data_IF_859374771276
#
_entry.id   IF_859374771276
#
_cell.length_a   1.000
_cell.length_b   1.000
_cell.length_c   1.000
_cell.angle_alpha   90.00
_cell.angle_beta   90.00
_cell.angle_gamma   90.00
#
_symmetry.space_group_name_H-M   'P 1'
#
loop_
_entity.id
_entity.type
_entity.pdbx_description
1 polymer ?
#
# COMPACT_ATOMS: atom_id res chain seq x y z
N UNK A 1 -2.80 -18.58 0.41
CA UNK A 1 -1.82 -17.93 -0.29
C UNK A 1 -2.74 -18.14 -2.21
N UNK A 2 -2.06 -17.32 -2.36
CA UNK A 2 -2.85 -18.10 -4.16
C UNK A 2 -1.83 -18.73 -4.68
N UNK A 3 -1.71 -19.72 -5.22
CA UNK A 3 -1.32 -20.41 -5.91
C UNK A 3 -0.53 -20.08 -7.43
N UNK A 4 0.49 -20.39 -7.89
CA UNK A 4 1.32 -19.93 -8.61
C UNK A 4 0.60 -20.87 -10.49
N UNK A 5 0.01 -20.40 -10.96
CA UNK A 5 -0.72 -20.90 -11.68
C UNK A 5 0.26 -21.23 -13.20
N UNK A 6 0.83 -20.28 -13.53
CA UNK A 6 1.74 -20.24 -14.95
C UNK A 6 2.83 -21.41 -14.41
N UNK A 7 3.25 -22.22 -15.27
CA UNK A 7 4.26 -22.71 -15.31
C UNK A 7 5.75 -22.13 -16.52
N UNK A 8 6.84 -23.12 -16.25
CA UNK A 8 7.66 -22.74 -17.19
C UNK A 8 7.99 -20.94 -16.73
N UNK A 9 7.89 -20.45 -15.60
CA UNK A 9 8.19 -19.30 -15.42
C UNK A 9 9.16 -18.91 -14.34
N UNK A 10 10.73 -18.21 -14.96
CA UNK A 10 12.32 -18.28 -14.70
C UNK A 10 12.10 -16.59 -14.29
N UNK A 11 12.61 -16.15 -13.16
CA UNK A 11 13.15 -15.37 -12.48
C UNK A 11 14.60 -14.35 -13.63
N UNK A 12 14.35 -13.68 -13.91
CA UNK A 12 15.69 -12.83 -14.89
C UNK A 12 15.89 -11.50 -13.93
N UNK A 13 17.19 -11.93 -13.62
CA UNK A 13 18.02 -10.66 -13.15
C UNK A 13 18.41 -9.65 -14.17
N UNK A 14 18.26 -8.47 -14.26
CA UNK A 14 19.30 -7.31 -15.58
C UNK A 14 20.58 -7.20 -14.63
N UNK A 15 21.26 -6.17 -15.66
CA UNK A 15 22.73 -5.58 -14.97
C UNK A 15 22.54 -4.43 -13.95
N UNK A 16 20.98 -3.96 -13.92
CA UNK A 16 20.79 -2.84 -13.07
C UNK A 16 20.71 -3.22 -11.73
N UNK A 17 20.88 -3.11 -10.28
CA UNK A 17 20.78 -3.65 -9.55
C UNK A 17 19.53 -2.70 -8.58
N UNK A 18 19.08 -3.14 -7.12
CA UNK A 18 18.32 -2.37 -6.73
C UNK A 18 19.31 -0.73 -5.98
N UNK A 19 20.50 -1.44 -5.65
CA UNK A 19 21.69 -0.48 -5.21
C UNK A 19 21.72 0.52 -5.82
N UNK A 20 22.21 0.37 -7.14
CA UNK A 20 22.66 1.75 -8.61
C UNK A 20 21.06 2.13 -8.50
N UNK A 21 19.64 2.21 -8.22
CA UNK A 21 18.78 3.20 -8.15
C UNK A 21 18.59 3.31 -7.05
N UNK A 22 18.90 3.03 -6.02
CA UNK A 22 19.12 4.05 -4.82
C UNK A 22 19.83 4.92 -4.77
N UNK A 23 21.17 4.74 -5.42
CA UNK A 23 22.19 5.42 -5.63
C UNK A 23 21.77 6.84 -6.53
N UNK A 24 20.81 6.84 -7.37
CA UNK A 24 20.90 7.89 -8.40
C UNK A 24 19.56 8.20 -7.62
N UNK A 25 18.57 7.88 -6.68
CA UNK A 25 17.78 8.50 -6.57
C UNK A 25 18.31 9.28 -4.73
N UNK A 26 19.67 8.64 -4.34
CA UNK A 26 19.64 9.25 -3.20
C UNK A 26 18.42 8.66 -2.01
N UNK A 27 18.05 7.59 -1.97
CA UNK A 27 17.19 7.53 -1.10
C UNK A 27 16.47 5.93 -1.37
N UNK A 28 16.64 5.09 -0.28
CA UNK A 28 16.57 3.70 0.18
C UNK A 28 14.61 3.17 -0.40
N UNK A 29 14.38 3.23 -1.32
CA UNK A 29 12.82 2.85 -0.90
C UNK A 29 11.86 1.59 0.41
N UNK A 30 10.91 2.42 0.36
CA UNK A 30 9.84 1.88 1.72
C UNK A 30 8.46 1.45 1.38
N UNK A 31 7.79 1.28 2.31
CA UNK A 31 6.43 0.88 2.27
C UNK A 31 6.10 1.66 3.15
N UNK A 32 5.28 2.52 3.21
CA UNK A 32 4.27 2.90 4.81
C UNK A 32 2.80 2.38 4.56
N UNK A 33 2.42 1.68 4.93
CA UNK A 33 1.29 1.04 4.74
C UNK A 33 0.39 1.28 5.94
N UNK A 34 -0.87 2.32 5.61
CA UNK A 34 -1.63 2.87 6.91
C UNK A 34 -2.86 2.45 6.90
N UNK A 35 -3.79 2.22 8.12
CA UNK A 35 -4.36 0.93 8.06
C UNK A 35 -5.78 1.82 8.69
N UNK A 36 -6.85 1.35 9.24
CA UNK A 36 -7.42 2.13 10.25
C UNK A 36 -9.08 1.94 9.19
N UNK A 37 -10.09 2.66 10.18
CA UNK A 37 -11.36 2.93 9.73
C UNK A 37 -11.50 3.61 8.50
N UNK A 38 -12.85 3.82 7.95
CA UNK A 38 -13.10 4.79 6.94
C UNK A 38 -13.24 5.98 7.44
N UNK A 39 -12.76 6.98 6.89
CA UNK A 39 -12.88 8.10 7.90
C UNK A 39 -11.51 8.76 9.29
N UNK A 40 -10.96 7.86 8.97
CA UNK A 40 -10.17 8.11 9.91
C UNK A 40 -9.20 8.95 9.74
N UNK A 41 -8.96 8.86 8.28
CA UNK A 41 -7.67 10.71 8.34
C UNK A 41 -6.37 9.49 7.15
N UNK A 42 -6.85 8.61 7.28
CA UNK A 42 -5.34 8.09 6.13
C UNK A 42 -4.94 8.78 5.65
N UNK A 43 -5.57 8.98 4.16
CA UNK A 43 -5.81 9.95 3.19
C UNK A 43 -4.90 10.67 3.16
N UNK A 44 -5.64 11.85 4.32
CA UNK A 44 -5.33 13.07 4.32
C UNK A 44 -4.01 12.53 5.40
N UNK A 45 -3.92 11.88 6.00
CA UNK A 45 -1.67 11.98 6.57
C UNK A 45 -0.70 11.57 5.59
N UNK A 46 -1.57 10.54 4.10
CA UNK A 46 -0.45 10.21 3.25
C UNK A 46 -0.21 11.32 2.55
N UNK A 47 -1.06 12.12 1.73
CA UNK A 47 -0.92 13.61 1.64
C UNK A 47 -0.30 14.63 2.07
N UNK A 48 -0.44 14.77 3.43
CA UNK A 48 0.67 15.38 4.47
C UNK A 48 2.02 14.98 4.44
N UNK A 49 2.17 13.74 4.62
CA UNK A 49 3.25 12.74 4.27
C UNK A 49 3.96 13.10 3.01
N UNK A 50 3.46 12.43 2.01
CA UNK A 50 3.90 12.94 0.61
C UNK A 50 4.47 14.19 0.84
N UNK A 51 3.50 15.32 1.12
CA UNK A 51 4.05 17.13 0.70
C UNK A 51 5.85 16.85 1.28
N UNK A 52 5.47 16.74 2.33
CA UNK A 52 6.64 16.67 3.51
C UNK A 52 7.90 15.59 2.90
N UNK A 53 7.86 14.68 2.83
CA UNK A 53 8.97 14.45 1.42
C UNK A 53 9.28 15.00 0.79
N UNK A 54 8.14 15.60 -0.83
CA UNK A 54 8.75 16.23 -1.79
C UNK A 54 9.20 17.33 -1.49
N UNK A 55 9.18 18.35 -0.46
CA UNK A 55 9.92 18.99 0.45
C UNK A 55 11.13 18.80 0.99
N UNK A 56 11.64 17.50 1.38
CA UNK A 56 12.95 16.76 1.55
C UNK A 56 13.87 16.51 0.12
N UNK A 57 13.48 16.60 -1.00
CA UNK A 57 13.51 15.99 -2.31
C UNK A 57 13.59 14.58 -2.77
N UNK A 58 12.25 13.83 -1.35
CA UNK A 58 12.30 12.25 -1.81
C UNK A 58 11.02 12.15 -2.54
N UNK A 59 11.60 10.98 -3.16
CA UNK A 59 10.29 10.47 -4.23
C UNK A 59 9.47 9.53 -3.48
N UNK A 60 8.38 9.67 -3.29
CA UNK A 60 7.23 9.32 -2.61
C UNK A 60 5.77 9.11 -3.85
N UNK A 61 5.24 7.86 -3.87
CA UNK A 61 3.96 7.58 -4.28
C UNK A 61 2.50 6.89 -3.57
N UNK A 62 1.99 7.73 -4.11
CA UNK A 62 0.45 7.39 -2.99
C UNK A 62 -0.39 6.31 -3.50
N UNK A 63 -0.57 4.76 -3.01
CA UNK A 63 -1.28 4.05 -3.39
C UNK A 63 -2.40 3.90 -2.35
N UNK A 64 -3.75 4.69 -2.84
CA UNK A 64 -5.22 4.99 -2.57
C UNK A 64 -5.83 4.54 -2.67
N UNK A 65 -6.65 3.90 -1.91
CA UNK A 65 -7.78 2.77 -2.14
C UNK A 65 -8.61 2.72 -2.86
N UNK A 66 -9.35 3.93 -3.26
CA UNK A 66 -9.98 4.15 -4.33
C UNK A 66 -9.36 4.26 -5.22
N UNK A 67 -8.19 5.15 -5.85
CA UNK A 67 -7.67 5.39 -6.67
C UNK A 67 -7.18 4.04 -7.63
N UNK A 68 -6.72 3.05 -6.70
CA UNK A 68 -6.40 1.98 -7.21
C UNK A 68 -7.65 1.22 -7.91
N UNK A 69 -8.65 1.33 -7.51
CA UNK A 69 -10.10 0.66 -7.95
C UNK A 69 -10.99 1.43 -9.19
N UNK A 70 -9.97 2.23 -9.73
CA UNK A 70 -10.11 3.14 -10.99
C UNK A 70 -9.45 2.37 -11.31
N UNK A 71 -8.11 1.50 -11.52
CA UNK A 71 -7.42 1.31 -12.45
C UNK A 71 -7.33 -0.19 -12.37
N UNK A 72 -6.03 -0.44 -11.83
CA UNK A 72 -5.52 -2.47 -11.62
C UNK A 72 -6.22 -3.27 -10.74
N UNK A 73 -7.33 -2.39 -9.80
CA UNK A 73 -8.35 -3.34 -9.23
C UNK A 73 -9.74 -2.91 -9.45
N UNK A 74 -9.91 -2.54 -10.70
CA UNK A 74 -11.19 -2.48 -11.39
C UNK A 74 -12.64 -3.42 -11.38
N UNK A 75 -11.95 -4.70 -11.42
CA UNK A 75 -12.10 -5.89 -11.45
C UNK A 75 -13.20 -6.24 -10.15
N UNK A 76 -12.20 -5.74 -8.77
CA UNK A 76 -12.88 -6.12 -7.55
C UNK A 76 -13.72 -5.41 -7.24
N UNK A 77 -15.00 -6.09 -6.21
CA UNK A 77 -15.90 -5.71 -5.68
C UNK A 77 -15.50 -6.00 -3.90
N UNK A 78 -16.62 -5.59 -3.31
CA UNK A 78 -16.16 -5.39 -1.40
C UNK A 78 -16.52 -6.98 -0.80
N UNK A 79 -16.59 -7.96 -1.69
CA UNK A 79 -16.47 -9.43 -0.75
C UNK A 79 -15.13 -9.67 0.09
N UNK A 80 -15.01 -10.61 0.96
CA UNK A 80 -14.07 -10.43 1.75
C UNK A 80 -12.86 -11.26 1.23
N UNK A 81 -13.37 -12.10 -0.55
CA UNK A 81 -12.03 -12.30 -0.84
C UNK A 81 -11.79 -11.53 -1.93
N UNK A 82 -12.68 -10.41 -2.34
CA UNK A 82 -12.13 -8.99 -3.02
C UNK A 82 -11.44 -7.94 -2.23
N UNK A 83 -11.93 -7.88 -0.92
CA UNK A 83 -10.56 -7.33 -0.09
C UNK A 83 -9.20 -7.73 -0.07
N UNK A 84 -9.16 -9.35 0.02
CA UNK A 84 -8.08 -9.96 0.32
C UNK A 84 -7.10 -9.70 -0.98
N UNK A 85 -7.76 -9.99 -2.47
CA UNK A 85 -7.19 -9.68 -3.60
C UNK A 85 -6.38 -8.58 -4.17
N UNK A 86 -7.55 -7.59 -3.42
CA UNK A 86 -6.83 -5.99 -3.40
C UNK A 86 -5.70 -5.55 -2.89
N UNK A 87 -5.81 -6.17 -1.07
CA UNK A 87 -4.81 -6.01 -0.80
C UNK A 87 -3.55 -6.79 -1.19
N UNK A 88 -3.49 -7.97 -1.60
CA UNK A 88 -2.49 -8.85 -1.75
C UNK A 88 -1.90 -7.99 -3.04
N UNK A 89 -2.72 -7.84 -4.30
CA UNK A 89 -1.99 -6.90 -5.44
C UNK A 89 -1.33 -5.72 -5.14
N UNK A 90 -1.76 -4.94 -4.00
CA UNK A 90 -1.26 -3.45 -3.76
C UNK A 90 0.09 -3.85 -3.11
N UNK A 91 0.28 -5.02 -2.31
CA UNK A 91 1.70 -5.47 -1.85
C UNK A 91 2.41 -5.63 -3.02
N UNK A 92 2.06 -6.28 -3.92
CA UNK A 92 3.19 -6.63 -4.74
C UNK A 92 3.15 -5.50 -5.26
N UNK A 93 2.34 -4.54 -5.78
CA UNK A 93 2.69 -2.82 -6.28
C UNK A 93 3.49 -2.28 -5.23
N UNK A 94 3.41 -2.29 -4.45
CA UNK A 94 4.24 -1.24 -2.97
C UNK A 94 5.59 -2.18 -2.88
N UNK A 95 5.55 -3.37 -3.22
CA UNK A 95 7.21 -4.24 -3.37
C UNK A 95 7.65 -3.95 -4.51
N UNK A 96 7.20 -3.59 -5.63
CA UNK A 96 7.97 -3.03 -7.02
C UNK A 96 8.47 -1.57 -6.96
N UNK A 97 7.78 -0.54 -6.23
CA UNK A 97 8.09 1.07 -6.04
C UNK A 97 8.98 0.43 -4.75
N UNK A 98 8.94 -0.18 -3.63
CA UNK A 98 10.25 -0.39 -2.98
C UNK A 98 11.88 -0.50 -3.48
N UNK A 99 11.70 -1.80 -4.13
CA UNK A 99 13.23 -2.05 -5.25
C UNK A 99 12.79 -1.12 -6.07
N UNK A 100 11.99 -0.20 -6.68
CA UNK A 100 12.36 0.94 -7.46
C UNK A 100 12.91 2.09 -6.95
N UNK A 101 12.93 1.84 -5.74
CA UNK A 101 13.93 3.09 -4.58
C UNK A 101 12.79 4.02 -4.15
N UNK A 102 11.74 3.99 -4.90
CA UNK A 102 10.17 5.01 -4.58
C UNK A 102 9.57 4.33 -2.82
N UNK A 103 9.32 5.62 -2.04
CA UNK A 103 8.75 5.28 -0.94
C UNK A 103 6.90 5.37 -1.25
N UNK A 104 6.60 4.13 -1.29
CA UNK A 104 5.09 3.87 -1.31
C UNK A 104 4.23 4.64 -0.10
N UNK A 105 3.52 4.80 -0.17
CA UNK A 105 1.82 5.55 0.71
C UNK A 105 1.05 5.31 0.53
N UNK A 106 0.92 3.47 1.56
CA UNK A 106 -0.51 2.94 0.65
C UNK A 106 -1.30 2.93 1.85
N UNK A 107 -2.88 3.75 1.61
CA UNK A 107 -3.40 3.93 2.29
C UNK A 107 -5.63 2.80 1.82
N UNK A 108 -4.84 2.33 2.88
CA UNK A 108 -6.32 1.05 2.60
C UNK A 108 -7.05 0.78 3.77
N UNK A 109 -8.23 0.39 4.26
CA UNK A 109 -8.80 0.10 5.42
C UNK A 109 -8.02 -1.21 6.17
N UNK A 110 -7.96 -1.99 4.58
CA UNK A 110 -7.13 -3.47 5.45
C UNK A 110 -7.55 -4.12 6.51
N UNK A 111 -8.32 -4.21 6.68
CA UNK A 111 -9.03 -5.01 8.31
C UNK A 111 -8.84 -5.98 8.98
N UNK A 112 -7.95 -6.91 8.03
CA UNK A 112 -7.79 -8.58 8.32
C UNK A 112 -6.39 -8.13 8.43
N UNK A 113 -5.44 -8.69 9.88
CA UNK A 113 -4.94 -9.08 10.32
C UNK A 113 -3.77 -9.29 9.06
N UNK A 114 -4.24 -10.81 8.85
CA UNK A 114 -3.49 -12.11 8.39
C UNK A 114 -3.46 -11.29 6.68
N UNK A 115 -3.87 -10.80 6.18
CA UNK A 115 -3.72 -9.95 5.29
C UNK A 115 -2.85 -9.01 4.95
N UNK A 116 -2.65 -7.76 6.18
CA UNK A 116 -1.60 -7.18 6.84
C UNK A 116 0.21 -7.38 6.44
N UNK A 117 0.23 -9.15 7.37
CA UNK A 117 0.95 -9.60 7.98
C UNK A 117 1.76 -10.19 6.91
N UNK A 118 0.96 -11.06 5.66
CA UNK A 118 1.49 -11.17 4.69
C UNK A 118 1.74 -10.28 3.51
N UNK A 119 1.38 -9.04 3.58
CA UNK A 119 2.23 -7.64 2.58
C UNK A 119 3.42 -7.68 3.75
N UNK A 120 3.12 -7.43 5.04
CA UNK A 120 4.40 -7.59 5.66
C UNK A 120 5.83 -8.72 5.33
N UNK A 121 5.07 -9.42 5.25
CA UNK A 121 6.07 -10.67 4.80
C UNK A 121 6.62 -10.79 3.41
N UNK A 122 6.13 -10.13 2.72
CA UNK A 122 6.21 -10.39 1.21
C UNK A 122 8.11 -9.18 1.16
N UNK A 123 7.46 -7.86 1.81
CA UNK A 123 8.43 -7.00 2.08
C UNK A 123 9.62 -7.36 2.78
N UNK A 124 9.39 -8.38 3.73
CA UNK A 124 11.02 -8.69 4.62
C UNK A 124 11.80 -9.47 3.89
N UNK A 125 11.02 -10.39 3.19
CA UNK A 125 11.42 -11.57 2.39
C UNK A 125 11.97 -11.11 1.01
N UNK A 126 11.14 -9.99 0.60
CA UNK A 126 12.22 -9.24 0.11
C UNK A 126 13.52 -8.23 0.12
N UNK A 127 13.58 -8.07 1.86
CA UNK A 127 14.87 -7.09 2.16
C UNK A 127 14.22 -5.43 2.34
N UNK A 128 12.81 -5.74 1.95
CA UNK A 128 12.45 -4.35 1.72
C UNK A 128 11.66 -3.63 3.12
N UNK A 129 12.33 -2.51 3.28
CA UNK A 129 11.66 -1.71 4.83
C UNK A 129 9.86 -1.41 4.80
N UNK A 130 9.49 -2.02 5.76
CA UNK A 130 7.89 -2.10 5.59
C UNK A 130 7.33 -1.44 7.18
N UNK A 131 6.61 -0.03 7.02
CA UNK A 131 6.22 0.96 8.34
C UNK A 131 4.41 0.57 7.97
N UNK A 132 3.85 -0.62 9.33
CA UNK A 132 2.62 -0.26 9.42
C UNK A 132 2.52 0.96 10.45
N UNK A 133 1.03 1.88 9.78
CA UNK A 133 0.84 2.45 10.69
C UNK A 133 -0.31 2.19 10.87
N UNK A 134 -1.26 2.19 11.86
CA UNK A 134 -2.44 2.45 12.60
C UNK A 134 -3.06 3.61 12.76
N UNK A 135 -4.05 4.38 11.61
CA UNK A 135 -4.60 5.61 11.84
C UNK A 135 -5.96 5.28 13.28
N UNK A 136 -5.51 5.61 14.06
CA UNK A 136 -6.37 5.77 15.35
C UNK A 136 -7.35 6.70 15.38
N UNK A 137 -8.66 6.06 15.30
CA UNK A 137 -9.58 6.89 15.49
C UNK A 137 -11.03 6.19 15.80
N UNK A 138 -11.46 6.75 16.95
CA UNK A 138 -12.94 6.63 17.68
C UNK A 138 -14.05 6.28 16.36
N UNK A 139 -14.73 4.79 16.58
CA UNK A 139 -16.58 4.67 15.83
C UNK A 139 -16.52 5.88 15.41
N UNK A 140 -17.68 6.88 16.65
CA UNK A 140 -17.80 7.89 16.85
C UNK A 140 -17.53 9.15 15.82
N UNK A 141 -16.36 9.16 15.90
CA UNK A 141 -15.84 9.90 14.87
C UNK A 141 -15.80 9.94 13.35
N UNK A 142 -15.30 8.58 12.89
CA UNK A 142 -15.25 8.28 11.91
C UNK A 142 -16.67 8.61 11.35
N UNK A 143 -17.46 8.04 11.63
CA UNK A 143 -19.71 7.82 11.83
C UNK A 143 -19.57 9.81 11.20
N UNK A 144 -18.96 10.55 12.11
CA UNK A 144 -19.38 12.06 12.05
C UNK A 144 -18.71 12.35 10.73
N UNK A 145 -17.41 12.03 10.65
CA UNK A 145 -16.79 12.42 9.25
C UNK A 145 -17.69 11.86 8.06
N UNK A 146 -18.01 10.82 7.72
CA UNK A 146 -18.18 9.88 6.42
C UNK A 146 -18.55 10.52 5.53
N UNK A 147 -17.51 11.00 5.23
CA UNK A 147 -17.13 11.31 4.12
C UNK A 147 -17.67 10.84 2.66
N UNK A 148 -18.02 9.80 2.96
CA UNK A 148 -18.19 8.70 1.47
C UNK A 148 -19.76 7.84 2.20
N UNK A 149 -20.65 8.33 2.99
CA UNK A 149 -21.65 8.09 3.32
C UNK A 149 -21.98 6.77 3.65
N UNK A 150 -20.76 5.96 3.96
CA UNK A 150 -20.70 4.41 4.29
C UNK A 150 -21.31 4.09 5.51
N UNK A 151 -21.08 4.62 6.37
CA UNK A 151 -21.87 4.88 7.79
C UNK A 151 -23.35 4.85 7.69
N UNK A 152 -23.87 5.77 7.31
CA UNK A 152 -25.58 5.86 6.64
C UNK A 152 -25.94 4.87 6.01
N UNK A 153 -25.32 4.04 4.82
CA UNK A 153 -26.11 3.13 4.76
C UNK A 153 -25.56 1.63 5.46
N UNK A 154 -25.03 1.29 6.12
CA UNK A 154 -24.90 0.41 7.09
C UNK A 154 -25.92 0.33 8.24
#
# INVERSE_FOLDING_TARGET
MVEQKATNVTWHSGDVSREDRYEILRQKGATIWFTGLSGSGKSTIAVALERALFGMGKLSYRLDGDNVRLGINKNLGFSEADRKENIRRIGEVAKLFGDAGTISLSSFISPYKGDRDEVRKLHQDAGLAFVEVFVDCSLKIAEQRDPKGLYKKA
#
